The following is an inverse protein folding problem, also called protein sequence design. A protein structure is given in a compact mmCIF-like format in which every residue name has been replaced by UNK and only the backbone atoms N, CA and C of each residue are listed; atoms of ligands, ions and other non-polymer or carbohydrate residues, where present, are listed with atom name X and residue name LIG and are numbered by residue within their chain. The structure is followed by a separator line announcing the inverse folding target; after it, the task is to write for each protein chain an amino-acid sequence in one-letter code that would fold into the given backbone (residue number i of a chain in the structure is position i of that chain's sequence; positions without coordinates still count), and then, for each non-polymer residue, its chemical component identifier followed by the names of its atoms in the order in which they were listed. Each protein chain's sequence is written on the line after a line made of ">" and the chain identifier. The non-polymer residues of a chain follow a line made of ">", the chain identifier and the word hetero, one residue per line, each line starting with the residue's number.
data_IF_719617031331
#
_entry.id   IF_719617031331
#
_cell.length_a   1.000
_cell.length_b   1.000
_cell.length_c   1.000
_cell.angle_alpha   90.00
_cell.angle_beta   90.00
_cell.angle_gamma   90.00
#
_symmetry.space_group_name_H-M   'P 1'
#
loop_
_entity.id
_entity.type
_entity.pdbx_description
1 polymer ?
#
# COMPACT_ATOMS: atom_id res chain seq x y z
N UNK A 1 -10.93 35.49 2.87
CA UNK A 1 -11.31 34.50 2.74
C UNK A 1 -11.91 34.11 3.51
N UNK A 2 -13.72 33.34 3.31
CA UNK A 2 -14.09 32.73 4.18
C UNK A 2 -14.27 31.85 4.78
N UNK A 3 -14.44 31.39 6.24
CA UNK A 3 -14.66 29.96 7.36
C UNK A 3 -14.85 28.82 6.19
N UNK A 4 -15.43 29.20 5.26
CA UNK A 4 -16.56 27.88 5.14
C UNK A 4 -16.01 27.29 3.98
N UNK A 5 -15.28 27.29 2.89
CA UNK A 5 -14.59 26.40 2.11
C UNK A 5 -13.38 25.80 2.58
N UNK A 6 -13.75 24.34 2.45
CA UNK A 6 -12.46 23.30 2.70
C UNK A 6 -12.22 23.54 1.50
N UNK A 7 -10.25 23.73 1.73
CA UNK A 7 -9.39 23.44 1.01
C UNK A 7 -8.70 22.90 0.88
N UNK A 8 -8.36 21.73 -0.18
CA UNK A 8 -7.50 20.56 -0.60
C UNK A 8 -6.48 21.55 -1.20
N UNK A 9 -5.15 20.96 -1.16
CA UNK A 9 -3.69 21.24 -2.01
C UNK A 9 -3.42 20.04 -1.96
N UNK A 10 -3.00 19.72 -3.47
CA UNK A 10 -2.68 18.39 -3.81
C UNK A 10 -1.06 18.79 -4.50
N UNK A 11 -0.22 18.40 -3.51
CA UNK A 11 1.17 18.72 -4.07
C UNK A 11 2.04 16.69 -5.03
N UNK A 12 2.45 16.90 -6.49
CA UNK A 12 2.59 15.93 -6.53
C UNK A 12 4.05 16.22 -7.18
N UNK A 13 4.76 14.76 -6.64
CA UNK A 13 6.34 15.08 -7.27
C UNK A 13 6.66 14.89 -8.67
N UNK A 14 7.41 15.49 -9.50
CA UNK A 14 7.92 15.61 -10.49
C UNK A 14 7.85 14.39 -11.70
N UNK A 15 8.27 13.23 -10.45
CA UNK A 15 8.68 11.89 -11.10
C UNK A 15 7.55 10.98 -10.47
N UNK A 16 6.94 10.08 -11.17
CA UNK A 16 6.14 9.05 -10.74
C UNK A 16 6.58 7.69 -10.36
N UNK A 17 6.92 7.51 -9.32
CA UNK A 17 7.36 5.94 -8.57
C UNK A 17 6.94 4.69 -9.29
N UNK A 18 7.64 3.97 -8.56
CA UNK A 18 7.19 2.26 -9.02
C UNK A 18 6.41 2.28 -8.66
N UNK A 19 5.44 2.44 -7.41
CA UNK A 19 4.61 2.22 -6.92
C UNK A 19 3.37 2.73 -7.24
N UNK A 20 3.05 3.17 -8.74
CA UNK A 20 2.32 3.89 -9.57
C UNK A 20 2.45 3.23 -10.95
N UNK A 21 1.01 2.88 -11.17
CA UNK A 21 0.54 1.81 -12.55
C UNK A 21 1.25 2.66 -14.09
N UNK A 22 2.03 2.16 -14.56
CA UNK A 22 2.32 2.81 -15.94
C UNK A 22 1.18 2.96 -16.69
N UNK A 23 0.04 2.75 -16.38
CA UNK A 23 -1.17 2.58 -17.14
C UNK A 23 -1.94 3.79 -16.88
N UNK A 24 -1.87 4.06 -15.91
CA UNK A 24 -2.88 5.30 -15.51
C UNK A 24 -2.79 6.58 -15.60
N UNK A 25 -2.03 6.96 -17.12
CA UNK A 25 -1.63 7.81 -17.70
C UNK A 25 -1.04 8.86 -16.94
N UNK A 26 -0.93 10.50 -16.98
CA UNK A 26 -0.52 11.07 -16.40
C UNK A 26 -0.83 11.55 -14.62
N UNK A 27 0.64 12.10 -14.17
CA UNK A 27 0.07 12.35 -12.44
C UNK A 27 -0.74 12.68 -11.96
N UNK A 28 -1.88 13.30 -12.49
CA UNK A 28 -3.48 13.85 -12.14
C UNK A 28 -4.24 12.53 -12.37
N UNK A 29 -4.04 12.07 -13.49
CA UNK A 29 -4.76 11.26 -14.04
C UNK A 29 -4.74 9.67 -12.74
N UNK A 30 -3.69 9.64 -12.50
CA UNK A 30 -3.16 8.47 -11.55
C UNK A 30 -3.59 9.15 -10.37
N UNK A 31 -3.69 10.26 -9.84
CA UNK A 31 -3.77 10.03 -8.03
C UNK A 31 -4.84 11.37 -7.83
N UNK A 32 -4.87 12.10 -8.96
CA UNK A 32 -6.01 13.18 -8.56
C UNK A 32 -7.80 12.66 -7.96
N UNK A 33 -7.88 11.41 -8.87
CA UNK A 33 -8.90 10.32 -8.33
C UNK A 33 -9.06 9.89 -6.90
N UNK A 34 -7.50 9.76 -6.35
CA UNK A 34 -7.79 9.09 -5.26
C UNK A 34 -7.67 9.87 -4.16
N UNK A 35 -7.18 11.46 -4.73
CA UNK A 35 -7.54 12.65 -3.25
C UNK A 35 -8.60 13.19 -3.64
N UNK A 36 -9.37 12.89 -4.81
CA UNK A 36 -10.05 13.58 -4.65
C UNK A 36 -11.21 12.72 -3.68
N UNK A 37 -11.25 11.28 -3.75
CA UNK A 37 -12.01 10.50 -2.96
C UNK A 37 -11.97 10.80 -0.74
N UNK A 38 -10.38 11.47 -1.16
CA UNK A 38 -10.51 11.75 0.49
C UNK A 38 -11.55 12.77 0.30
N UNK A 39 -11.40 14.26 -0.57
CA UNK A 39 -12.08 15.02 -0.42
C UNK A 39 -13.82 14.86 -0.23
N UNK A 40 -13.97 13.87 -0.44
CA UNK A 40 -15.60 13.08 -0.69
C UNK A 40 -15.50 12.11 0.62
N UNK A 41 -14.69 12.19 1.70
CA UNK A 41 -14.49 11.21 2.52
C UNK A 41 -14.56 12.53 3.63
N UNK A 42 -13.82 13.83 3.60
CA UNK A 42 -13.92 14.62 4.23
C UNK A 42 -15.26 15.51 4.13
N UNK A 43 -16.20 15.23 2.93
CA UNK A 43 -17.32 16.07 2.76
C UNK A 43 -18.54 15.37 2.87
N UNK A 44 -18.57 13.78 3.47
CA UNK A 44 -19.87 13.28 4.08
C UNK A 44 -20.14 13.98 5.44
N UNK A 45 -21.84 14.31 5.04
CA UNK A 45 -22.04 14.31 6.34
C UNK A 45 -23.35 13.36 6.29
N UNK A 46 -23.70 13.14 7.72
CA UNK A 46 -24.67 11.56 7.71
C UNK A 46 -25.89 12.68 8.61
N UNK A 47 -27.30 12.99 8.37
CA UNK A 47 -28.32 13.68 9.07
C UNK A 47 -28.11 12.84 10.33
N UNK A 48 -28.79 13.48 11.55
CA UNK A 48 -28.89 12.69 12.93
C UNK A 48 -27.72 12.03 13.64
N UNK A 49 -26.28 12.54 13.26
CA UNK A 49 -25.26 12.05 13.71
C UNK A 49 -24.33 13.11 14.30
N UNK A 50 -23.45 12.78 15.21
CA UNK A 50 -22.71 13.35 16.15
C UNK A 50 -22.33 14.52 14.92
N UNK A 51 -21.79 13.96 14.01
CA UNK A 51 -20.92 14.95 12.95
C UNK A 51 -21.65 15.96 12.28
N UNK A 52 -22.81 15.57 12.22
CA UNK A 52 -24.00 16.62 11.67
C UNK A 52 -24.12 17.70 12.53
N UNK A 53 -24.34 17.18 14.20
CA UNK A 53 -24.73 17.84 15.02
C UNK A 53 -23.61 19.30 15.05
N UNK A 54 -22.29 18.72 15.16
CA UNK A 54 -21.58 19.57 15.49
C UNK A 54 -20.68 20.20 13.58
N UNK A 55 -21.18 20.08 12.86
CA UNK A 55 -21.21 20.97 11.56
C UNK A 55 -21.86 22.45 11.77
N UNK A 56 -22.97 22.20 12.76
CA UNK A 56 -23.68 23.88 12.78
C UNK A 56 -22.80 24.72 13.18
N UNK A 57 -21.53 24.62 14.27
CA UNK A 57 -21.17 25.16 15.09
C UNK A 57 -19.35 25.22 14.23
N UNK A 58 -18.96 24.34 14.07
CA UNK A 58 -17.94 24.13 13.59
C UNK A 58 -17.36 22.74 12.57
N UNK A 59 -18.14 22.88 11.34
CA UNK A 59 -18.09 22.28 10.37
C UNK A 59 -16.50 21.65 9.55
N UNK A 60 -15.46 22.45 10.21
CA UNK A 60 -14.33 21.61 10.26
C UNK A 60 -14.06 20.41 11.34
N UNK A 61 -14.04 20.63 12.08
CA UNK A 61 -14.62 19.53 13.56
C UNK A 61 -15.59 18.13 13.42
N UNK A 62 -16.42 18.80 12.77
CA UNK A 62 -17.70 17.76 11.69
C UNK A 62 -17.04 16.73 10.98
N UNK A 63 -15.89 17.42 9.64
CA UNK A 63 -15.63 16.36 8.97
C UNK A 63 -14.02 15.60 9.47
N UNK A 64 -13.50 16.39 10.70
CA UNK A 64 -12.89 15.12 11.10
C UNK A 64 -13.12 13.62 11.87
N UNK A 65 -14.24 13.69 11.80
CA UNK A 65 -15.02 12.43 12.07
C UNK A 65 -15.10 11.33 11.60
N UNK A 66 -14.84 12.09 10.13
CA UNK A 66 -14.80 10.93 8.72
C UNK A 66 -13.66 10.27 8.81
N UNK A 67 -12.57 10.63 9.62
CA UNK A 67 -11.26 10.36 9.32
C UNK A 67 -10.97 9.56 10.15
N UNK A 68 -11.25 9.45 11.82
CA UNK A 68 -11.09 8.30 12.91
C UNK A 68 -10.90 6.51 12.48
N UNK A 69 -11.60 6.51 11.56
CA UNK A 69 -11.04 5.12 11.13
C UNK A 69 -9.51 5.26 10.66
N UNK A 70 -8.87 3.86 11.06
CA UNK A 70 -7.93 3.33 10.61
C UNK A 70 -7.25 4.04 9.06
N UNK A 71 -6.41 4.24 9.33
CA UNK A 71 -5.74 5.62 7.64
C UNK A 71 -6.09 4.03 6.38
N UNK A 72 -5.84 3.08 6.65
CA UNK A 72 -6.27 1.67 5.30
C UNK A 72 -7.40 1.79 5.38
N UNK A 73 -8.40 1.99 6.10
CA UNK A 73 -9.63 1.75 5.71
C UNK A 73 -9.61 3.16 4.44
N UNK A 74 -9.81 4.58 4.12
CA UNK A 74 -9.65 5.48 3.81
C UNK A 74 -8.84 5.32 2.49
N UNK A 75 -7.34 5.42 2.83
CA UNK A 75 -6.41 4.25 1.76
C UNK A 75 -6.69 3.21 0.74
N UNK A 76 -7.84 2.56 1.32
CA UNK A 76 -7.87 1.22 0.59
C UNK A 76 -9.49 1.68 -0.35
N UNK A 77 -10.02 2.48 0.61
CA UNK A 77 -11.11 2.74 -0.42
C UNK A 77 -10.13 3.75 -1.94
N UNK A 78 -9.77 4.51 -1.94
CA UNK A 78 -9.13 5.48 -2.41
C UNK A 78 -8.37 4.52 -3.55
N UNK A 79 -7.53 3.33 -3.34
CA UNK A 79 -6.58 2.92 -4.17
C UNK A 79 -7.59 1.70 -4.86
N UNK A 80 -8.75 1.59 -4.10
CA UNK A 80 -9.72 0.67 -5.25
C UNK A 80 -10.96 1.79 -6.29
N UNK A 81 -11.01 2.83 -5.25
CA UNK A 81 -11.60 4.00 -6.37
C UNK A 81 -10.46 4.27 -7.72
N UNK A 82 -9.47 4.57 -7.09
CA UNK A 82 -8.58 4.93 -8.95
C UNK A 82 -8.23 3.41 -9.54
N UNK A 83 -8.18 2.27 -9.20
CA UNK A 83 -8.23 0.93 -10.23
C UNK A 83 -9.80 0.59 -10.82
N UNK A 84 -10.48 0.84 -10.15
CA UNK A 84 -11.83 0.50 -10.95
C UNK A 84 -12.81 1.46 -11.40
N UNK A 85 -12.63 2.84 -11.11
CA UNK A 85 -13.79 3.62 -11.44
C UNK A 85 -12.91 4.99 -12.37
N UNK A 86 -11.95 4.59 -12.75
CA UNK A 86 -10.99 5.48 -13.51
C UNK A 86 -10.65 5.13 -15.01
N UNK A 87 -9.86 4.55 -15.20
CA UNK A 87 -9.18 4.15 -16.38
C UNK A 87 -8.95 2.34 -16.51
N UNK A 88 -9.35 1.81 -17.50
CA UNK A 88 -9.73 0.17 -18.07
C UNK A 88 -7.94 0.17 -17.86
N UNK A 89 -7.91 -1.06 -16.83
CA UNK A 89 -6.19 -1.04 -16.13
C UNK A 89 -5.38 -0.50 -15.45
N UNK A 90 -5.69 0.68 -14.98
CA UNK A 90 -5.28 2.07 -14.49
C UNK A 90 -4.89 1.88 -12.95
N UNK A 91 -4.50 2.47 -12.12
CA UNK A 91 -4.56 2.19 -10.85
C UNK A 91 -4.07 1.16 -10.09
N UNK A 92 -3.13 1.38 -8.68
CA UNK A 92 -2.47 0.20 -8.12
C UNK A 92 -2.88 -1.00 -8.08
N UNK A 93 -4.10 -1.14 -7.80
CA UNK A 93 -4.71 -2.80 -7.99
C UNK A 93 -4.52 -3.25 -9.02
N UNK A 94 -4.31 -2.57 -9.98
CA UNK A 94 -3.90 -3.12 -11.63
C UNK A 94 -2.66 -3.38 -11.87
N UNK A 95 -1.55 -3.10 -10.90
CA UNK A 95 -0.04 -2.94 -11.32
C UNK A 95 0.35 -4.32 -10.23
N UNK A 96 0.83 -5.92 -10.94
CA UNK A 96 1.62 -6.32 -10.09
C UNK A 96 2.89 -6.18 -9.33
N UNK A 97 3.56 -5.05 -9.58
CA UNK A 97 4.67 -4.50 -8.46
C UNK A 97 3.97 -4.31 -7.32
N UNK A 98 2.57 -3.53 -7.50
CA UNK A 98 1.53 -3.71 -5.83
C UNK A 98 1.26 -4.58 -5.50
N UNK A 99 0.81 -5.59 -6.01
CA UNK A 99 -0.19 -6.71 -5.58
C UNK A 99 0.91 -7.52 -4.98
N UNK A 100 1.84 -7.92 -5.71
CA UNK A 100 2.85 -9.13 -4.95
C UNK A 100 3.59 -8.71 -3.91
N UNK A 101 3.84 -7.63 -3.26
CA UNK A 101 3.79 -7.33 -1.92
C UNK A 101 2.99 -8.00 -1.18
N UNK A 102 1.79 -7.68 -1.18
CA UNK A 102 0.41 -8.52 -0.43
C UNK A 102 0.64 -9.93 -0.68
N UNK A 103 0.77 -10.32 -1.76
CA UNK A 103 0.76 -12.11 -2.33
C UNK A 103 1.79 -12.61 -1.79
N UNK A 104 3.48 -12.03 -1.78
CA UNK A 104 3.84 -12.98 -0.63
C UNK A 104 3.93 -12.61 0.46
N UNK A 105 3.39 -11.98 0.93
CA UNK A 105 3.21 -11.76 2.56
C UNK A 105 2.08 -12.64 2.94
N UNK A 106 1.29 -12.60 2.13
CA UNK A 106 0.00 -13.40 2.38
C UNK A 106 0.34 -15.23 2.36
N UNK A 107 1.03 -15.22 1.72
CA UNK A 107 2.02 -16.45 1.51
C UNK A 107 2.76 -17.14 2.32
N UNK A 108 3.29 -16.32 2.93
CA UNK A 108 3.99 -16.71 3.84
C UNK A 108 3.37 -16.80 5.37
N UNK A 109 4.02 -17.75 6.56
CA UNK A 109 3.52 -18.23 7.63
C UNK A 109 3.46 -17.14 8.75
N UNK A 110 3.83 -15.96 8.21
CA UNK A 110 3.02 -14.29 9.29
C UNK A 110 2.72 -13.77 8.40
N UNK A 111 1.54 -14.01 7.77
CA UNK A 111 0.29 -13.14 7.07
C UNK A 111 0.25 -11.31 8.07
N UNK A 112 0.20 -10.45 7.29
CA UNK A 112 -0.16 -9.01 8.57
C UNK A 112 -1.58 -9.18 9.27
N UNK A 113 -1.48 -8.95 10.56
CA UNK A 113 -2.96 -8.81 11.61
C UNK A 113 -3.48 -7.75 10.82
N UNK A 114 -4.34 -8.34 11.49
CA UNK A 114 -5.63 -7.03 10.91
C UNK A 114 -5.06 -5.78 11.48
N UNK A 115 -4.61 -4.92 12.51
CA UNK A 115 -4.26 -4.31 13.00
C UNK A 115 -3.19 -3.91 12.06
N UNK A 116 -2.07 -4.53 11.39
CA UNK A 116 -1.16 -4.22 10.11
C UNK A 116 -1.53 -3.77 8.90
N UNK A 117 -2.80 -4.64 8.89
CA UNK A 117 -3.37 -4.19 7.47
C UNK A 117 -4.52 -2.49 7.56
N UNK A 118 -4.31 -2.14 8.53
CA UNK A 118 -5.14 -0.67 8.42
C UNK A 118 -4.24 0.09 8.70
N UNK A 119 -3.24 0.23 9.66
CA UNK A 119 -2.13 1.05 10.38
C UNK A 119 -0.89 1.23 9.21
N UNK A 120 -0.81 2.58 8.79
CA UNK A 120 0.74 3.17 8.73
C UNK A 120 1.94 1.56 9.91
N UNK A 121 2.40 1.28 8.50
CA UNK A 121 4.05 1.35 9.20
C UNK A 121 5.22 2.03 9.04
N UNK A 122 5.22 2.30 10.65
CA UNK A 122 6.52 3.09 10.70
C UNK A 122 8.24 1.72 10.68
N UNK A 123 8.03 0.84 11.09
CA UNK A 123 8.95 0.20 11.47
C UNK A 123 9.52 -1.21 10.67
N UNK A 124 8.35 -1.15 9.72
CA UNK A 124 8.78 -2.37 8.81
C UNK A 124 8.26 -2.05 7.58
N UNK A 125 9.40 -2.77 6.73
CA UNK A 125 9.27 -2.51 5.55
C UNK A 125 7.75 -3.33 4.88
N UNK A 126 6.75 -3.07 4.06
CA UNK A 126 6.68 -1.97 3.17
C UNK A 126 5.66 -0.57 3.42
N UNK A 127 6.57 0.33 3.61
CA UNK A 127 5.81 1.39 4.60
C UNK A 127 4.86 2.09 3.71
N UNK A 128 4.40 1.69 2.61
CA UNK A 128 2.85 2.07 2.25
C UNK A 128 2.02 0.74 2.07
N UNK A 129 2.50 -0.24 3.39
CA UNK A 129 1.51 -1.29 3.68
C UNK A 129 -0.17 -0.94 3.48
N UNK A 130 -0.69 0.08 4.29
CA UNK A 130 -1.80 0.01 4.48
C UNK A 130 -2.82 0.51 3.40
N UNK A 131 -1.86 1.20 2.22
CA UNK A 131 -2.88 1.04 0.60
C UNK A 131 -2.65 -0.34 0.32
N UNK A 132 -1.72 -0.86 0.38
CA UNK A 132 -1.72 -2.50 -0.14
C UNK A 132 -2.71 -3.12 0.44
N UNK A 133 -2.64 -3.65 1.63
CA UNK A 133 -3.48 -4.16 2.81
C UNK A 133 -5.09 -3.70 2.58
N UNK A 134 -5.25 -2.90 3.18
CA UNK A 134 -6.57 -1.74 3.01
C UNK A 134 -6.97 -2.05 2.02
N UNK A 135 -6.22 -1.60 0.95
CA UNK A 135 -7.29 -1.71 -0.36
C UNK A 135 -7.77 -3.53 -1.20
N UNK A 136 -6.74 -4.06 -0.49
CA UNK A 136 -6.65 -5.75 -0.71
C UNK A 136 -7.63 -6.07 0.50
N UNK A 137 -7.87 -5.61 1.48
CA UNK A 137 -9.17 -5.96 2.08
C UNK A 137 -10.45 -5.05 1.84
N UNK A 138 -10.57 -3.97 1.34
CA UNK A 138 -11.46 -3.52 0.46
C UNK A 138 -12.40 -3.92 -0.40
N UNK A 139 -11.59 -4.52 -1.32
CA UNK A 139 -11.97 -5.47 -2.66
C UNK A 139 -13.00 -6.65 -2.01
N UNK A 140 -11.91 -7.25 -1.66
CA UNK A 140 -12.24 -8.44 -0.64
C UNK A 140 -14.15 -8.28 -0.03
N UNK A 141 -13.76 -7.46 0.50
CA UNK A 141 -15.20 -6.88 1.47
C UNK A 141 -16.58 -6.85 0.21
N UNK A 142 -15.75 -5.87 -0.67
CA UNK A 142 -17.15 -5.69 -1.66
C UNK A 142 -17.75 -6.84 -2.49
N UNK A 143 -16.23 -7.75 -2.91
CA UNK A 143 -17.23 -8.86 -3.68
C UNK A 143 -17.66 -10.16 -2.54
N UNK A 144 -17.53 -9.74 -1.32
CA UNK A 144 -18.05 -10.92 -0.39
C UNK A 144 -20.06 -10.06 0.00
N UNK A 145 -19.45 -8.97 0.10
CA UNK A 145 -20.62 -7.94 1.26
C UNK A 145 -21.56 -6.91 0.21
N UNK A 146 -20.62 -6.76 -1.16
CA UNK A 146 -21.65 -5.99 -2.10
C UNK A 146 -20.81 -4.60 -2.27
N UNK A 147 -21.67 -4.00 -3.08
CA UNK A 147 -20.45 -2.62 -3.49
C UNK A 147 -20.86 -1.82 -1.88
N UNK A 148 -21.78 -1.62 -1.81
CA UNK A 148 -22.65 -0.79 -0.68
C UNK A 148 -21.93 -1.03 0.73
N UNK A 149 -21.43 -1.71 1.18
CA UNK A 149 -20.56 -2.24 2.30
C UNK A 149 -20.28 -1.35 3.06
N UNK A 150 -19.01 -0.43 2.42
CA UNK A 150 -18.61 0.35 2.74
C UNK A 150 -18.90 1.87 3.02
N UNK A 151 -19.82 2.05 2.12
CA UNK A 151 -20.42 3.12 2.46
C UNK A 151 -21.79 2.90 3.74
N UNK A 152 -22.23 1.80 3.96
CA UNK A 152 -23.07 1.67 4.81
C UNK A 152 -22.60 1.49 6.37
N UNK A 153 -21.27 0.61 6.15
CA UNK A 153 -20.45 0.86 7.55
C UNK A 153 -20.23 2.28 7.77
N UNK A 154 -19.82 3.03 6.71
CA UNK A 154 -19.36 4.41 7.12
C UNK A 154 -20.53 5.32 7.61
N UNK A 155 -21.77 5.26 7.34
CA UNK A 155 -23.00 5.95 7.50
C UNK A 155 -23.19 5.34 9.25
N UNK A 156 -22.96 4.15 9.31
CA UNK A 156 -23.47 3.32 10.76
C UNK A 156 -22.14 4.14 11.97
N UNK A 157 -21.27 3.75 11.66
CA UNK A 157 -20.03 4.43 12.51
C UNK A 157 -20.27 5.90 12.48
N UNK A 158 -20.97 7.09 11.77
CA UNK A 158 -20.49 8.18 11.71
C UNK A 158 -22.18 8.13 12.85
N UNK A 159 -23.14 7.54 12.94
CA UNK A 159 -24.25 7.65 13.78
C UNK A 159 -24.20 6.82 15.55
N UNK A 160 -23.17 5.76 14.86
CA UNK A 160 -22.82 5.33 16.22
C UNK A 160 -21.33 5.38 16.32
N UNK A 161 -20.92 6.79 16.60
CA UNK A 161 -19.80 6.45 16.60
C UNK A 161 -18.56 6.48 17.57
N UNK A 162 -18.84 5.95 18.93
CA UNK A 162 -18.99 5.34 19.71
C UNK A 162 -18.46 4.15 19.83
N UNK A 163 -19.25 3.15 19.04
CA UNK A 163 -19.07 2.22 18.81
C UNK A 163 -17.84 1.71 18.21
N UNK A 164 -17.75 2.61 17.58
CA UNK A 164 -15.92 2.59 16.45
C UNK A 164 -16.68 1.71 14.95
N UNK A 165 -15.44 2.14 13.86
CA UNK A 165 -15.64 1.39 13.06
C UNK A 165 -15.44 -0.08 12.76
N UNK A 166 -15.27 -1.43 13.64
CA UNK A 166 -14.98 -2.59 13.79
C UNK A 166 -16.92 -3.12 14.22
N UNK A 167 -17.57 -1.98 14.77
CA UNK A 167 -18.92 -2.20 15.50
C UNK A 167 -19.89 -2.39 13.95
N UNK A 168 -19.24 -1.17 13.16
CA UNK A 168 -20.03 -1.03 12.02
C UNK A 168 -20.36 -2.31 11.16
N UNK A 169 -19.03 -2.45 10.93
CA UNK A 169 -18.53 -3.59 10.02
C UNK A 169 -19.90 -4.83 10.50
N UNK A 170 -19.08 -4.98 11.96
CA UNK A 170 -20.37 -6.36 12.46
C UNK A 170 -21.60 -5.74 11.98
N UNK A 171 -22.64 -4.78 12.04
CA UNK A 171 -23.53 -4.16 11.96
C UNK A 171 -23.84 -4.41 10.30
N UNK A 172 -23.29 -4.10 9.61
CA UNK A 172 -23.22 -4.69 7.99
C UNK A 172 -22.77 -5.65 7.44
N UNK A 173 -22.03 -6.41 7.68
CA UNK A 173 -21.69 -8.23 7.43
C UNK A 173 -22.18 -9.07 8.56
N UNK A 174 -22.72 -8.67 9.29
CA UNK A 174 -23.25 -9.92 10.66
C UNK A 174 -21.94 -10.41 11.15
N UNK A 175 -20.74 -10.23 10.71
CA UNK A 175 -19.48 -10.90 11.26
C UNK A 175 -18.66 -9.83 12.15
N UNK A 176 -18.04 -10.26 12.93
CA UNK A 176 -17.20 -9.50 14.13
C UNK A 176 -15.72 -9.07 13.20
N UNK A 177 -15.08 -8.55 13.65
CA UNK A 177 -14.28 -8.34 12.87
C UNK A 177 -12.69 -9.08 13.05
N UNK A 178 -12.32 -9.81 13.83
CA UNK A 178 -11.85 -10.88 13.95
C UNK A 178 -12.69 -11.79 13.14
N UNK A 179 -13.41 -12.25 13.18
CA UNK A 179 -13.85 -13.64 12.50
C UNK A 179 -14.51 -13.15 10.64
N UNK A 180 -14.58 -11.59 10.49
CA UNK A 180 -14.31 -11.46 9.31
C UNK A 180 -12.82 -11.08 8.48
N UNK A 181 -12.32 -10.91 9.97
CA UNK A 181 -10.20 -11.13 8.57
C UNK A 181 -10.08 -12.38 9.10
N UNK A 182 -10.54 -13.04 9.69
CA UNK A 182 -10.27 -14.72 9.41
C UNK A 182 -10.67 -15.26 8.49
N UNK A 183 -11.81 -15.08 7.50
CA UNK A 183 -12.50 -15.41 6.53
C UNK A 183 -11.50 -15.04 4.92
N UNK A 184 -11.50 -13.88 5.63
CA UNK A 184 -10.58 -12.83 4.54
C UNK A 184 -9.03 -13.56 4.63
N UNK A 185 -8.57 -13.56 5.71
CA UNK A 185 -6.91 -14.35 5.38
C UNK A 185 -7.49 -15.88 4.98
N UNK A 186 -7.92 -16.15 5.33
CA UNK A 186 -8.33 -18.01 4.43
C UNK A 186 -8.49 -17.63 2.94
N UNK A 187 -9.53 -16.89 2.29
CA UNK A 187 -9.72 -16.17 1.10
C UNK A 187 -8.38 -16.17 0.55
N UNK A 188 -7.82 -15.30 1.15
CA UNK A 188 -6.77 -14.53 0.22
C UNK A 188 -4.95 -15.70 0.24
N UNK A 189 -5.33 -16.45 1.26
CA UNK A 189 -4.13 -17.78 1.08
C UNK A 189 -4.51 -18.72 0.20
N UNK A 190 -6.00 -19.24 -0.12
CA UNK A 190 -6.36 -19.74 -0.65
C UNK A 190 -6.35 -19.67 -2.33
N UNK A 191 -6.99 -18.23 -2.46
CA UNK A 191 -6.35 -17.58 -3.78
C UNK A 191 -5.34 -17.29 -4.25
N UNK A 192 -4.02 -17.03 -3.22
CA UNK A 192 -2.49 -16.83 -3.47
C UNK A 192 -1.88 -18.42 -4.16
N UNK A 193 -2.46 -19.31 -3.57
CA UNK A 193 -1.81 -20.59 -3.29
C UNK A 193 -2.04 -21.25 -4.92
N UNK A 194 -3.57 -20.92 -5.81
CA UNK A 194 -4.06 -21.70 -6.63
C UNK A 194 -3.13 -20.93 -7.32
N UNK A 195 -2.90 -19.34 -7.20
CA UNK A 195 -2.68 -18.10 -8.53
C UNK A 195 -0.80 -19.05 -8.65
N UNK A 196 -0.59 -19.81 -7.49
CA UNK A 196 1.23 -19.83 -7.44
C UNK A 196 1.14 -21.18 -8.38
N UNK A 197 0.62 -21.88 -8.49
CA UNK A 197 0.04 -23.37 -8.73
C UNK A 197 0.08 -23.59 -10.53
N UNK A 198 -0.91 -22.58 -11.08
CA UNK A 198 -1.17 -22.01 -12.26
C UNK A 198 0.24 -21.34 -13.14
N UNK A 199 1.09 -21.14 -12.23
CA UNK A 199 2.50 -20.22 -12.67
C UNK A 199 3.81 -21.38 -13.33
N UNK A 200 3.65 -22.26 -12.31
CA UNK A 200 4.48 -23.68 -12.59
C UNK A 200 5.87 -23.44 -11.38
N UNK A 201 6.85 -24.20 -11.57
CA UNK A 201 7.86 -24.53 -10.78
C UNK A 201 8.17 -23.97 -10.66
N UNK A 202 8.69 -23.75 -9.59
CA UNK A 202 9.70 -22.32 -8.19
C UNK A 202 10.97 -22.35 -9.05
N UNK A 203 11.60 -21.68 -9.16
CA UNK A 203 12.59 -21.41 -9.64
C UNK A 203 14.03 -21.03 -8.37
N UNK A 204 13.16 -21.33 -7.16
CA UNK A 204 14.02 -20.85 -6.13
C UNK A 204 15.18 -21.57 -5.64
N UNK A 205 15.23 -22.92 -6.18
CA UNK A 205 16.09 -24.04 -6.35
C UNK A 205 17.31 -23.51 -7.22
N UNK A 206 17.22 -22.99 -7.89
CA UNK A 206 18.43 -22.36 -8.69
C UNK A 206 18.67 -20.79 -8.23
N UNK A 207 18.42 -19.78 -6.94
CA UNK A 207 18.49 -18.89 -6.32
C UNK A 207 19.88 -18.28 -6.11
N UNK A 208 20.45 -17.64 -6.30
CA UNK A 208 21.71 -17.65 -5.15
C UNK A 208 21.17 -16.31 -3.99
N UNK A 209 21.09 -16.19 -2.89
CA UNK A 209 20.60 -15.41 -2.11
C UNK A 209 21.72 -14.99 -1.57
N UNK A 210 22.23 -13.17 -1.68
CA UNK A 210 23.17 -12.68 -1.10
C UNK A 210 22.86 -12.27 0.24
N UNK A 211 23.77 -12.96 1.31
CA UNK A 211 23.50 -12.99 2.65
C UNK A 211 23.81 -11.33 2.53
N UNK A 212 22.67 -10.93 4.07
CA UNK A 212 23.18 -9.49 4.28
C UNK A 212 22.98 -9.41 5.89
N UNK A 213 24.11 -8.84 6.96
CA UNK A 213 23.73 -9.00 8.26
C UNK A 213 22.83 -8.09 8.68
N UNK A 214 21.92 -7.22 7.76
CA UNK A 214 20.56 -6.42 8.24
C UNK A 214 19.29 -7.37 8.14
N UNK A 215 18.40 -6.24 8.77
CA UNK A 215 17.28 -7.48 8.73
C UNK A 215 16.16 -6.21 7.95
N UNK A 216 15.25 -6.99 7.20
CA UNK A 216 14.25 -6.60 6.02
C UNK A 216 15.28 -6.31 4.91
N UNK A 217 15.62 -7.00 4.52
CA UNK A 217 17.00 -6.44 3.32
C UNK A 217 15.78 -6.32 2.17
N UNK A 218 15.67 -5.65 1.31
CA UNK A 218 15.52 -5.68 -0.04
C UNK A 218 16.39 -5.17 -1.17
N UNK A 219 17.30 -5.99 -1.72
CA UNK A 219 18.04 -5.52 -2.96
C UNK A 219 17.55 -5.87 -4.17
N UNK A 220 18.32 -4.96 -4.90
CA UNK A 220 17.32 -4.82 -6.24
C UNK A 220 18.59 -4.11 -7.33
N UNK A 221 18.34 -4.44 -8.41
CA UNK A 221 19.19 -4.07 -9.48
C UNK A 221 20.21 -4.59 -9.18
N UNK A 222 20.54 -5.70 -9.50
CA UNK A 222 22.30 -6.21 -9.45
C UNK A 222 22.70 -6.38 -11.27
N UNK A 223 23.79 -5.59 -10.67
CA UNK A 223 24.58 -5.15 -12.13
C UNK A 223 25.87 -5.74 -12.03
N UNK A 224 26.08 -6.55 -12.74
CA UNK A 224 27.61 -7.29 -13.45
C UNK A 224 29.08 -6.46 -13.49
N UNK A 225 29.59 -6.02 -12.71
CA UNK A 225 30.87 -5.25 -13.27
C UNK A 225 32.25 -6.42 -13.49
N UNK A 226 32.14 -7.07 -12.99
CA UNK A 226 33.12 -8.28 -14.00
C UNK A 226 32.38 -9.24 -13.85
N UNK A 227 33.48 -10.89 -13.97
CA UNK A 227 32.77 -12.33 -14.12
C UNK A 227 32.49 -12.34 -12.43
N UNK A 228 33.06 -11.46 -11.33
CA UNK A 228 33.08 -12.01 -9.93
C UNK A 228 32.49 -11.18 -9.05
N UNK A 229 32.22 -9.86 -9.64
CA UNK A 229 31.47 -8.66 -8.89
C UNK A 229 30.31 -8.34 -9.28
N UNK A 230 29.41 -8.22 -8.13
CA UNK A 230 28.22 -7.85 -8.92
C UNK A 230 27.76 -6.43 -7.83
N UNK A 231 27.42 -5.30 -8.56
CA UNK A 231 26.91 -4.24 -7.62
C UNK A 231 25.51 -4.45 -7.65
N UNK A 232 24.60 -4.24 -6.73
CA UNK A 232 23.04 -3.50 -6.31
C UNK A 232 23.33 -2.69 -5.19
N UNK A 233 21.62 -2.36 -5.46
CA UNK A 233 21.02 -1.28 -4.27
C UNK A 233 20.58 -2.40 -3.39
N UNK A 234 20.52 -2.05 -2.30
CA UNK A 234 20.47 -2.51 -0.81
C UNK A 234 19.68 -1.40 -0.02
N UNK A 235 18.61 -2.04 0.75
CA UNK A 235 17.37 -1.11 1.42
C UNK A 235 17.38 -2.17 2.71
N UNK A 236 17.35 -1.68 4.02
CA UNK A 236 17.62 -2.56 5.08
C UNK A 236 16.60 -2.01 6.60
N UNK A 237 16.00 -2.33 7.61
CA UNK A 237 15.83 -1.67 8.81
C UNK A 237 16.64 -0.96 9.57
N UNK A 238 18.03 -1.45 9.99
CA UNK A 238 19.14 -1.67 10.87
C UNK A 238 20.40 -1.33 10.35
N UNK A 239 20.29 -0.62 9.20
CA UNK A 239 21.33 -0.14 8.09
C UNK A 239 21.74 0.50 7.14
N UNK A 240 22.77 1.62 6.71
CA UNK A 240 22.74 2.23 5.79
C UNK A 240 22.03 2.14 4.58
N UNK A 241 21.50 2.68 3.72
CA UNK A 241 20.54 2.61 2.56
C UNK A 241 21.70 2.79 1.39
N UNK A 242 22.00 2.03 -0.05
CA UNK A 242 22.98 2.05 -1.24
C UNK A 242 23.20 1.46 -1.51
N UNK A 243 24.09 1.89 -2.30
CA UNK A 243 24.63 0.42 -3.39
C UNK A 243 25.93 -0.02 -2.33
N UNK A 244 26.15 -1.37 -2.59
CA UNK A 244 26.82 -2.48 -1.97
C UNK A 244 27.09 -2.90 -3.37
N UNK A 245 28.19 -3.84 -3.19
CA UNK A 245 28.92 -4.55 -4.24
C UNK A 245 29.41 -6.17 -3.26
N UNK A 246 28.73 -7.26 -4.52
CA UNK A 246 29.20 -8.73 -3.48
C UNK A 246 30.30 -9.19 -4.42
N UNK A 247 31.08 -9.43 -3.99
CA UNK A 247 32.50 -10.58 -4.45
C UNK A 247 32.10 -11.92 -4.42
N UNK A 248 31.46 -12.77 -5.56
CA UNK A 248 31.80 -14.10 -5.45
C UNK A 248 32.91 -14.67 -5.27
N UNK A 249 34.10 -14.16 -5.13
CA UNK A 249 35.38 -15.51 -5.20
C UNK A 249 35.34 -15.36 -3.20
N UNK A 250 35.29 -14.12 -2.60
CA UNK A 250 35.23 -13.92 -1.44
C UNK A 250 33.98 -14.06 -0.45
N UNK A 251 32.82 -13.94 -0.95
CA UNK A 251 31.46 -14.08 -0.56
C UNK A 251 31.12 -12.81 0.41
N UNK A 252 32.20 -11.95 0.18
CA UNK A 252 31.85 -10.46 1.00
C UNK A 252 30.89 -9.45 0.55
N UNK A 253 30.08 -8.37 1.26
CA UNK A 253 29.26 -7.74 0.75
C UNK A 253 30.14 -6.31 1.39
N UNK A 254 30.27 -5.51 0.10
CA UNK A 254 30.57 -4.14 0.56
C UNK A 254 30.07 -3.09 0.21
N UNK A 255 29.66 -1.58 1.37
CA UNK A 255 29.56 -0.69 0.87
C UNK A 255 29.94 0.39 -0.08
N UNK A 256 29.63 0.69 -1.31
CA UNK A 256 30.23 1.88 -2.26
C UNK A 256 29.50 3.26 -1.38
N UNK A 257 28.28 3.33 -1.53
CA UNK A 257 28.30 4.43 -1.36
C UNK A 257 26.89 4.38 -0.24
N UNK A 258 26.36 5.28 0.96
CA UNK A 258 25.03 5.63 1.15
C UNK A 258 24.23 6.90 0.23
N UNK A 259 22.86 6.51 0.02
CA UNK A 259 22.45 6.82 -0.86
C UNK A 259 20.70 6.99 -0.11
N UNK A 260 20.08 8.52 -0.18
CA UNK A 260 18.30 8.56 0.46
C UNK A 260 18.10 8.66 -0.85
N UNK A 261 17.71 7.57 -1.69
CA UNK A 261 16.87 7.68 -3.15
C UNK A 261 15.52 7.39 -2.25
N UNK A 262 14.19 7.95 -2.87
CA UNK A 262 13.20 6.64 -3.13
C UNK A 262 12.79 6.45 -3.92
N UNK A 263 12.00 5.25 -3.90
CA UNK A 263 11.46 4.00 -4.84
C UNK A 263 11.94 4.29 -6.49
N UNK A 264 11.40 5.69 -6.32
CA UNK A 264 11.26 6.08 -7.76
C UNK A 264 13.02 6.67 -9.00
N UNK A 265 14.02 6.59 -8.41
CA UNK A 265 15.19 6.28 -8.91
C UNK A 265 15.14 5.38 -9.94
N UNK A 266 15.61 5.32 -11.41
CA UNK A 266 15.81 4.29 -12.32
C UNK A 266 17.41 4.29 -12.01
N UNK A 267 17.94 2.82 -11.74
CA UNK A 267 19.90 2.97 -11.50
C UNK A 267 19.78 2.58 -12.78
N UNK A 268 21.11 3.11 -14.04
CA UNK A 268 22.03 3.13 -14.98
C UNK A 268 23.04 2.84 -14.50
N UNK A 269 23.78 1.36 -15.13
CA UNK A 269 25.41 1.63 -15.13
C UNK A 269 25.52 1.89 -16.66
N UNK A 270 26.27 2.70 -16.58
CA UNK A 270 27.52 3.10 -17.85
C UNK A 270 28.26 2.80 -17.60
N UNK A 271 28.93 1.53 -18.79
CA UNK A 271 29.90 0.78 -18.94
C UNK A 271 31.17 1.53 -19.03
N UNK A 272 30.87 2.20 -20.41
CA UNK A 272 31.99 3.16 -20.83
C UNK A 272 32.98 4.39 -19.34
N UNK A 273 32.15 4.75 -18.92
CA UNK A 273 32.26 5.89 -17.82
C UNK A 273 32.17 5.01 -16.19
N UNK A 274 32.17 3.71 -16.79
CA UNK A 274 32.26 2.62 -15.28
C UNK A 274 31.66 3.75 -14.35
N UNK A 275 30.59 3.81 -13.84
CA UNK A 275 29.98 4.69 -13.66
C UNK A 275 27.78 4.71 -13.37
N UNK A 276 27.45 4.80 -12.32
CA UNK A 276 26.12 4.33 -11.84
C UNK A 276 25.41 5.68 -11.70
N UNK A 277 24.18 5.86 -12.69
CA UNK A 277 23.33 7.23 -12.76
C UNK A 277 22.60 6.86 -12.07
#
# INVERSE_FOLDING_TARGET
>A
MTPNNFRSEFDAAPFKGKSINPRSGDWLEAVLPHELLHATHGSLVVPYSIPWLYGIFSPDFARSFNFFPQVGVHEGLAVLHESENVADNGGRKNYSFFNNQFNARVSSNDPWSAGQTFSVSRYSLPYNRHYISGSTFTQWLHLNYGQDVSKEAIRFHNKYFFLGYGFALKQVTGKWPKALFEEYLIDKKTSEAERQDQIGNSTSDSEFIIGSPYNGVTQRKPIWTSDFEIVFYSSQYNGPRGFYSYDLTTKKTHRLAEIFTVSDYNIHYDRAANSIL
#
